data_IF_844092141488
#
_entry.id   IF_844092141488
#
_cell.length_a   1.000
_cell.length_b   1.000
_cell.length_c   1.000
_cell.angle_alpha   90.00
_cell.angle_beta   90.00
_cell.angle_gamma   90.00
#
_symmetry.space_group_name_H-M   'P 1'
#
loop_
_entity.id
_entity.type
_entity.pdbx_description
1 polymer ?
#
# COMPACT_ATOMS: atom_id res chain seq x y z
N UNK A 1 -10.13 18.14 1.60
CA UNK A 1 -9.04 17.99 1.01
C UNK A 1 -8.48 17.26 -0.15
N UNK A 2 -8.00 17.40 -1.26
CA UNK A 2 -7.71 16.26 -2.33
C UNK A 2 -6.24 15.72 -3.10
N UNK A 3 -5.37 16.11 -1.41
CA UNK A 3 -4.35 15.88 -1.64
C UNK A 3 -3.86 14.37 -2.31
N UNK A 4 -3.06 14.22 -3.57
CA UNK A 4 -2.70 12.86 -4.07
C UNK A 4 -1.55 13.16 -3.53
N UNK A 5 -1.27 11.97 -2.34
CA UNK A 5 0.25 11.21 -1.59
C UNK A 5 1.06 10.52 -2.32
N UNK A 6 0.47 10.15 -3.31
CA UNK A 6 1.40 9.18 -4.24
C UNK A 6 0.61 8.09 -5.40
N UNK A 7 1.09 8.15 -6.62
CA UNK A 7 0.93 7.29 -7.49
C UNK A 7 1.67 6.61 -8.38
N UNK A 8 0.97 5.41 -9.02
CA UNK A 8 2.02 4.57 -10.10
C UNK A 8 1.33 3.95 -11.11
N UNK A 9 1.96 3.66 -12.45
CA UNK A 9 1.60 3.59 -13.54
C UNK A 9 1.10 2.12 -12.97
N UNK A 10 0.58 1.17 -13.86
CA UNK A 10 0.32 -0.23 -13.83
C UNK A 10 -0.54 -0.72 -15.02
N UNK A 11 -0.22 -1.77 -15.66
CA UNK A 11 -0.29 -2.26 -16.65
C UNK A 11 -0.62 -3.73 -16.44
N UNK A 12 -2.42 -4.37 -16.58
CA UNK A 12 -2.85 -5.95 -16.38
C UNK A 12 -3.43 -6.31 -17.57
N UNK A 13 -2.65 -7.21 -18.29
CA UNK A 13 -3.01 -7.33 -19.57
C UNK A 13 -2.50 -6.39 -20.56
N UNK A 14 -3.51 -5.67 -21.07
CA UNK A 14 -3.60 -4.63 -21.97
C UNK A 14 -4.43 -3.23 -21.62
N UNK A 15 -4.71 -3.10 -20.63
CA UNK A 15 -5.05 -1.77 -20.34
C UNK A 15 -3.93 -1.37 -19.07
N UNK A 16 -3.40 -0.12 -19.62
CA UNK A 16 -2.53 0.80 -18.92
C UNK A 16 -3.79 1.50 -17.83
N UNK A 17 -3.17 2.19 -17.02
CA UNK A 17 -4.07 2.69 -15.54
C UNK A 17 -2.96 3.18 -14.80
N UNK A 18 -3.25 4.90 -14.42
CA UNK A 18 -2.32 4.82 -13.57
C UNK A 18 -3.95 4.96 -12.00
N UNK A 19 -2.89 4.41 -10.62
CA UNK A 19 -3.45 4.54 -10.03
C UNK A 19 -2.94 5.87 -8.90
N UNK A 20 -3.76 6.38 -8.29
CA UNK A 20 -3.39 7.40 -7.37
C UNK A 20 -4.21 7.71 -6.00
N UNK A 21 -3.52 7.57 -4.91
CA UNK A 21 -3.85 7.80 -3.40
C UNK A 21 -4.02 8.66 -2.79
N UNK A 22 -4.61 9.37 -1.82
CA UNK A 22 -3.74 10.25 -0.95
C UNK A 22 -5.12 10.68 0.12
N UNK A 23 -5.55 11.58 0.45
CA UNK A 23 -6.63 12.19 1.59
C UNK A 23 -7.88 11.44 1.65
N UNK A 24 -8.71 11.48 0.39
CA UNK A 24 -10.10 10.64 0.54
C UNK A 24 -9.70 8.57 1.12
N UNK A 25 -8.80 8.71 1.08
CA UNK A 25 -8.55 7.31 1.71
C UNK A 25 -8.85 6.17 0.79
N UNK A 26 -9.35 6.47 -0.35
CA UNK A 26 -9.33 5.64 -2.02
C UNK A 26 -8.24 5.00 -2.49
N UNK A 27 -8.71 4.26 -3.29
CA UNK A 27 -7.66 3.83 -4.89
C UNK A 27 -8.49 4.82 -5.81
N UNK A 28 -7.63 5.32 -6.33
CA UNK A 28 -8.73 6.16 -7.38
C UNK A 28 -7.95 5.96 -9.03
N UNK A 29 -8.34 5.36 -9.56
CA UNK A 29 -7.81 4.72 -11.20
C UNK A 29 -8.07 5.31 -12.60
N UNK A 30 -7.47 5.69 -13.06
CA UNK A 30 -7.79 6.84 -14.38
C UNK A 30 -7.10 5.65 -15.82
N UNK A 31 -7.69 5.82 -16.46
CA UNK A 31 -7.31 4.60 -17.61
C UNK A 31 -6.23 6.20 -18.53
N UNK A 32 -5.44 4.97 -19.08
CA UNK A 32 -4.60 5.22 -19.84
C UNK A 32 -4.80 5.17 -21.41
N UNK A 33 -5.84 5.90 -21.85
CA UNK A 33 -6.15 5.52 -23.38
C UNK A 33 -5.63 6.31 -24.14
N UNK A 34 -4.51 5.50 -25.13
CA UNK A 34 -3.47 5.85 -26.10
C UNK A 34 -4.09 6.30 -27.46
N UNK A 35 -5.43 6.18 -27.20
CA UNK A 35 -6.09 6.20 -28.49
C UNK A 35 -6.72 8.00 -28.43
N UNK A 36 -7.08 7.99 -27.34
CA UNK A 36 -7.91 9.36 -26.61
C UNK A 36 -7.29 10.03 -25.98
N UNK A 37 -6.52 11.07 -26.37
CA UNK A 37 -5.78 11.81 -25.50
C UNK A 37 -6.97 12.66 -24.32
N UNK A 38 -7.31 12.95 -23.99
CA UNK A 38 -7.70 13.73 -23.26
C UNK A 38 -6.95 14.32 -21.51
N UNK A 39 -7.51 16.05 -21.98
CA UNK A 39 -7.12 17.02 -20.81
C UNK A 39 -7.15 16.97 -19.73
N UNK A 40 -8.10 16.44 -19.31
CA UNK A 40 -9.23 15.76 -17.99
C UNK A 40 -9.91 14.47 -17.83
N UNK A 41 -9.11 13.39 -17.62
CA UNK A 41 -9.45 12.01 -17.19
C UNK A 41 -10.41 11.70 -15.62
N UNK A 42 -11.50 11.53 -15.64
CA UNK A 42 -12.18 10.85 -14.12
C UNK A 42 -11.59 9.90 -14.16
N UNK A 43 -11.49 9.64 -12.50
CA UNK A 43 -12.11 8.69 -12.17
C UNK A 43 -12.93 7.64 -12.74
N UNK A 44 -12.32 6.22 -12.96
CA UNK A 44 -13.40 5.05 -14.09
C UNK A 44 -13.76 4.12 -13.15
N UNK A 45 -13.33 3.99 -11.81
CA UNK A 45 -13.69 2.70 -11.40
C UNK A 45 -13.53 2.93 -9.45
N UNK A 46 -14.36 2.39 -8.66
CA UNK A 46 -14.77 2.06 -7.90
C UNK A 46 -14.57 0.85 -7.48
N UNK A 47 -13.82 0.53 -6.52
CA UNK A 47 -13.95 -1.20 -6.38
C UNK A 47 -14.33 -1.18 -5.00
N UNK A 48 -15.44 -2.17 -4.85
CA UNK A 48 -16.31 -2.56 -4.15
C UNK A 48 -15.31 -3.26 -2.46
N UNK A 49 -14.32 -3.69 -2.94
CA UNK A 49 -13.65 -4.30 -1.56
C UNK A 49 -13.27 -2.64 -0.99
N UNK A 50 -12.49 -2.28 -1.56
CA UNK A 50 -12.22 -0.39 -1.60
C UNK A 50 -13.16 0.23 -0.29
N UNK A 51 -14.13 0.35 -0.78
CA UNK A 51 -15.50 1.02 0.26
C UNK A 51 -15.60 0.52 1.45
N UNK A 52 -15.62 -0.87 0.99
CA UNK A 52 -16.19 -1.85 1.92
C UNK A 52 -15.15 -1.70 3.40
N UNK A 53 -14.11 -2.73 2.45
CA UNK A 53 -12.86 -2.71 3.75
C UNK A 53 -11.80 -2.02 3.28
N UNK A 54 -11.63 -0.88 3.03
CA UNK A 54 -10.79 -0.02 2.54
C UNK A 54 -9.61 0.39 3.72
N UNK A 55 -8.79 1.87 3.25
CA UNK A 55 -8.26 2.41 4.42
C UNK A 55 -9.35 3.29 5.60
N UNK A 56 -9.11 3.63 6.81
CA UNK A 56 -10.10 4.45 7.50
C UNK A 56 -9.16 5.69 7.46
N UNK A 57 -7.63 6.28 7.29
CA UNK A 57 -7.02 6.92 7.51
C UNK A 57 -6.57 7.36 6.73
N UNK A 58 -5.87 8.18 6.32
CA UNK A 58 -5.28 8.81 4.81
C UNK A 58 -3.76 7.81 4.27
N UNK A 59 -4.34 7.81 2.96
CA UNK A 59 -2.90 6.87 2.84
C UNK A 59 -2.00 7.58 2.38
N UNK A 60 -0.82 7.66 2.38
CA UNK A 60 0.50 8.09 2.17
C UNK A 60 1.49 7.53 1.15
N UNK A 61 1.24 6.19 1.47
CA UNK A 61 2.27 5.59 0.06
C UNK A 61 1.46 4.37 -0.91
N UNK A 62 1.53 3.80 -2.17
CA UNK A 62 1.43 2.75 -2.76
C UNK A 62 2.73 2.17 -3.49
N UNK A 63 2.92 0.71 -3.24
CA UNK A 63 3.91 0.08 -4.02
C UNK A 63 3.26 -0.69 -4.82
N UNK A 64 3.88 -1.23 -6.08
CA UNK A 64 3.49 -1.86 -7.00
C UNK A 64 4.20 -3.35 -7.25
N UNK A 65 3.92 -4.57 -7.05
CA UNK A 65 4.72 -5.60 -6.95
C UNK A 65 5.07 -5.99 -8.95
N UNK A 66 5.86 -6.33 -9.30
CA UNK A 66 6.21 -7.39 -10.46
C UNK A 66 4.93 -8.10 -11.24
N UNK A 67 4.37 -8.56 -9.96
CA UNK A 67 2.73 -9.08 -10.44
C UNK A 67 1.55 -8.87 -10.14
N UNK A 68 0.58 -9.48 -10.02
CA UNK A 68 -0.92 -8.73 -10.13
C UNK A 68 -1.28 -7.87 -8.49
N UNK A 69 -0.30 -8.10 -7.58
CA UNK A 69 -0.19 -7.14 -6.61
C UNK A 69 0.04 -5.81 -6.25
N UNK A 70 -0.38 -4.70 -5.50
CA UNK A 70 0.05 -3.65 -5.11
C UNK A 70 -0.53 -3.71 -3.94
N UNK A 71 0.33 -2.96 -2.99
CA UNK A 71 0.04 -2.05 -1.44
C UNK A 71 -0.18 -0.78 -1.15
N UNK A 72 -1.17 -0.25 -0.31
CA UNK A 72 -0.96 1.00 -0.03
C UNK A 72 -1.23 0.76 1.64
N UNK A 73 -0.17 2.01 1.99
CA UNK A 73 0.19 2.67 3.78
C UNK A 73 -0.30 3.56 3.90
N UNK A 74 -1.37 3.49 5.09
CA UNK A 74 -1.66 4.73 5.66
C UNK A 74 -1.55 5.54 7.08
N UNK A 75 -1.99 6.21 7.19
CA UNK A 75 -1.36 7.57 8.18
C UNK A 75 -1.47 6.46 9.71
N UNK A 76 -2.52 5.50 9.94
CA UNK A 76 -2.57 4.49 10.76
C UNK A 76 -1.65 3.57 11.40
N UNK A 77 -0.80 2.92 10.10
CA UNK A 77 0.01 2.28 10.23
C UNK A 77 -0.39 1.22 9.48
N UNK A 78 -1.74 0.75 9.01
CA UNK A 78 -2.20 -0.01 8.48
C UNK A 78 -1.61 -0.02 6.95
N UNK A 79 -1.35 -1.16 6.36
CA UNK A 79 -1.12 -1.93 4.85
C UNK A 79 -2.12 -2.34 4.11
N UNK A 80 -2.78 -2.18 3.07
CA UNK A 80 -3.53 -3.62 2.66
C UNK A 80 -3.03 -3.66 1.79
N UNK A 81 -2.88 -5.13 0.79
CA UNK A 81 -2.46 -5.38 -0.42
C UNK A 81 -3.39 -5.83 -1.27
N UNK A 82 -3.63 -5.71 -2.66
CA UNK A 82 -4.96 -5.57 -3.50
C UNK A 82 -4.38 -6.85 -4.50
N UNK A 83 -5.31 -6.78 -5.19
CA UNK A 83 -4.99 -8.01 -6.00
C UNK A 83 -6.04 -7.12 -7.59
N UNK A 84 -4.69 -6.43 -8.51
CA UNK A 84 -5.68 -5.31 -9.50
C UNK A 84 -6.11 -6.22 -10.39
N UNK A 85 -6.02 -7.27 -10.96
CA UNK A 85 -6.91 -8.36 -11.34
C UNK A 85 -9.04 -8.37 -10.81
N UNK A 86 -8.48 -8.68 -9.99
CA UNK A 86 -9.74 -9.40 -9.09
C UNK A 86 -10.62 -7.81 -8.36
N UNK A 87 -9.39 -7.11 -8.29
CA UNK A 87 -9.79 -5.72 -7.30
C UNK A 87 -10.12 -5.65 -6.13
N UNK A 88 -9.64 -6.62 -5.34
CA UNK A 88 -10.06 -7.36 -4.10
C UNK A 88 -8.73 -7.42 -2.96
N UNK A 89 -8.74 -7.27 -1.94
CA UNK A 89 -8.51 -7.32 -0.61
C UNK A 89 -7.90 -8.51 -0.75
N UNK A 90 -6.12 -8.56 -0.66
CA UNK A 90 -5.43 -9.88 -0.69
C UNK A 90 -5.00 -9.92 0.42
N UNK A 91 -4.00 -8.99 1.48
CA UNK A 91 -4.10 -9.01 2.97
C UNK A 91 -4.12 -7.84 3.62
N UNK A 92 -4.73 -8.01 4.68
CA UNK A 92 -4.12 -6.20 5.51
C UNK A 92 -3.27 -6.93 6.78
N UNK A 93 -2.29 -5.83 6.99
CA UNK A 93 -1.41 -5.82 7.51
C UNK A 93 -1.30 -4.54 8.64
N UNK A 94 -0.59 -4.82 10.05
CA UNK A 94 -0.38 -3.99 11.16
C UNK A 94 0.63 -4.51 11.55
N UNK A 95 2.02 -3.91 12.33
CA UNK A 95 2.68 -3.85 13.09
C UNK A 95 1.91 -4.17 14.60
N UNK A 96 2.16 -5.44 15.39
CA UNK A 96 1.80 -5.43 16.56
C UNK A 96 2.62 -3.83 17.22
N UNK A 97 1.86 -3.01 18.42
CA UNK A 97 2.54 -2.05 19.22
C UNK A 97 3.69 -2.59 20.21
N UNK A 98 4.56 -1.69 19.97
CA UNK A 98 5.74 -2.41 20.97
C UNK A 98 5.35 -2.05 22.53
N UNK A 99 5.45 -3.14 22.96
CA UNK A 99 5.62 -3.18 24.62
C UNK A 99 6.28 -1.93 25.06
N UNK A 100 5.63 -0.95 25.55
CA UNK A 100 6.48 0.48 25.87
C UNK A 100 7.72 -0.47 26.95
N UNK A 101 8.89 -0.32 26.50
CA UNK A 101 9.80 -1.03 27.65
C UNK A 101 10.40 0.73 28.25
N UNK A 102 9.50 1.50 27.77
CA UNK A 102 10.05 2.70 28.58
C UNK A 102 8.80 3.54 28.87
N UNK A 103 8.62 3.85 29.82
CA UNK A 103 7.38 5.27 30.08
C UNK A 103 7.91 6.31 30.41
N UNK A 104 9.04 6.49 29.42
CA UNK A 104 9.61 7.83 29.70
C UNK A 104 10.28 8.63 28.06
N UNK A 105 9.75 7.48 26.80
CA UNK A 105 10.10 7.77 25.68
C UNK A 105 8.60 8.57 25.60
N UNK A 106 8.85 9.72 24.74
CA UNK A 106 7.63 10.81 24.28
C UNK A 106 7.01 9.53 23.47
N UNK A 107 5.66 9.02 23.82
CA UNK A 107 4.49 8.42 22.67
C UNK A 107 4.69 9.35 21.43
N UNK A 108 5.70 8.87 20.89
CA UNK A 108 5.26 9.23 19.48
C UNK A 108 4.21 8.36 18.77
N UNK A 109 3.08 9.15 18.01
CA UNK A 109 2.23 8.58 17.49
C UNK A 109 2.78 8.40 16.11
N UNK A 110 3.79 8.04 15.72
CA UNK A 110 4.45 7.74 14.47
C UNK A 110 4.00 6.58 13.89
N UNK A 111 2.74 6.16 13.64
CA UNK A 111 2.18 5.56 13.10
C UNK A 111 2.32 5.04 11.89
N UNK A 112 2.54 5.94 11.18
CA UNK A 112 2.69 6.61 9.39
C UNK A 112 3.48 5.48 8.98
N UNK A 113 3.26 4.70 7.71
CA UNK A 113 3.83 4.53 6.80
C UNK A 113 3.78 5.27 5.34
N UNK A 114 4.88 5.36 5.75
CA UNK A 114 5.07 6.63 4.48
C UNK A 114 5.96 6.38 3.63
N UNK A 115 6.61 5.00 3.60
CA UNK A 115 7.37 4.60 2.14
C UNK A 115 6.89 2.67 2.38
N UNK A 116 7.05 2.21 1.01
CA UNK A 116 7.15 0.85 0.88
C UNK A 116 8.19 0.44 -0.86
N UNK A 117 8.16 -0.31 -0.53
CA UNK A 117 8.70 -1.31 -1.87
C UNK A 117 8.57 -2.78 -1.92
N UNK A 118 8.09 -3.23 -3.07
CA UNK A 118 8.21 -5.05 -3.37
C UNK A 118 10.02 -5.36 -3.43
N UNK A 119 10.05 -6.14 -3.10
CA UNK A 119 11.59 -6.94 -3.28
C UNK A 119 11.04 -7.79 -4.79
N UNK A 120 11.50 -7.14 -5.99
CA UNK A 120 11.63 -7.74 -7.49
C UNK A 120 12.12 -9.24 -7.54
N UNK A 121 13.24 -9.21 -6.55
CA UNK A 121 14.13 -10.79 -6.82
C UNK A 121 13.81 -12.14 -5.95
N UNK A 122 12.88 -11.09 -5.30
CA UNK A 122 11.44 -12.45 -4.32
C UNK A 122 9.93 -12.30 -4.74
N UNK A 123 9.98 -11.73 -6.11
CA UNK A 123 7.96 -11.94 -6.55
C UNK A 123 7.75 -12.94 -6.42
N UNK A 124 8.68 -14.37 -6.54
CA UNK A 124 7.86 -16.15 -6.77
C UNK A 124 7.74 -16.31 -5.55
N UNK A 125 9.30 -15.42 -4.30
CA UNK A 125 9.00 -16.52 -2.92
C UNK A 125 7.91 -16.61 -2.07
N UNK A 126 6.84 -17.31 -2.26
CA UNK A 126 5.45 -17.15 -0.86
C UNK A 126 6.18 -17.64 0.44
N UNK A 127 7.49 -17.68 0.38
CA UNK A 127 8.04 -18.35 2.22
C UNK A 127 8.92 -16.84 2.34
N UNK A 128 8.97 -16.02 1.91
CA UNK A 128 10.41 -15.20 2.36
C UNK A 128 9.30 -13.63 2.34
N UNK A 129 10.10 -12.44 3.09
CA UNK A 129 9.61 -11.65 2.89
C UNK A 129 9.80 -10.77 1.31
N UNK A 130 8.33 -9.95 0.66
CA UNK A 130 8.37 -9.44 -0.50
C UNK A 130 8.08 -7.92 -0.34
N UNK A 131 7.73 -7.79 0.75
CA UNK A 131 7.57 -6.22 0.94
C UNK A 131 7.92 -5.51 2.14
N UNK A 132 9.02 -4.44 1.81
CA UNK A 132 9.43 -3.61 3.00
C UNK A 132 8.49 -2.47 3.04
N UNK A 133 8.53 -1.91 4.32
CA UNK A 133 7.84 -0.98 4.50
C UNK A 133 8.69 0.16 5.95
N UNK A 134 8.64 1.51 5.42
CA UNK A 134 8.77 2.26 6.61
C UNK A 134 7.83 2.44 7.67
N UNK A 135 8.06 2.60 9.13
CA UNK A 135 7.15 2.84 10.22
C UNK A 135 6.37 1.67 10.00
N UNK A 136 5.83 1.38 11.57
CA UNK A 136 5.27 2.83 12.54
C UNK A 136 7.00 2.23 13.50
N UNK A 137 7.20 3.42 14.35
CA UNK A 137 8.59 3.89 15.19
C UNK A 137 9.96 4.05 14.60
N UNK A 138 10.04 4.69 13.74
CA UNK A 138 11.22 4.93 12.93
C UNK A 138 12.05 3.51 13.03
N UNK A 139 11.17 2.11 12.43
CA UNK A 139 11.36 0.92 11.99
C UNK A 139 11.58 0.14 10.56
N UNK A 140 12.06 -0.12 10.30
CA UNK A 140 12.18 -0.66 8.74
C UNK A 140 11.10 -2.32 9.02
N UNK A 141 10.56 -2.39 8.24
CA UNK A 141 9.41 -3.99 8.20
C UNK A 141 9.24 -4.77 7.13
N UNK A 142 9.88 -5.62 7.05
CA UNK A 142 9.90 -6.81 5.93
C UNK A 142 8.60 -7.96 6.39
N UNK A 143 7.75 -7.85 5.29
CA UNK A 143 6.70 -8.47 4.91
C UNK A 143 6.17 -9.91 4.59
N UNK A 144 5.99 -10.77 4.87
CA UNK A 144 5.88 -11.65 3.73
C UNK A 144 3.95 -11.66 3.41
N UNK A 145 3.84 -11.33 2.21
CA UNK A 145 2.47 -10.70 1.51
C UNK A 145 1.79 -12.06 1.46
N UNK A 146 2.41 -13.38 0.80
CA UNK A 146 1.48 -14.54 0.51
C UNK A 146 1.23 -15.37 2.16
N UNK A 147 2.05 -14.85 2.89
CA UNK A 147 1.76 -15.76 4.15
C UNK A 147 0.55 -14.73 5.41
N UNK A 148 -0.61 -14.40 5.04
CA UNK A 148 -1.09 -13.69 5.05
C UNK A 148 -1.24 -12.27 5.89
N UNK A 149 0.38 -11.03 4.88
CA UNK A 149 1.21 -10.47 5.52
C UNK A 149 2.28 -10.64 6.57
N UNK A 150 2.44 -12.09 7.02
CA UNK A 150 3.32 -12.08 8.06
C UNK A 150 4.61 -11.09 8.43
N UNK A 151 4.77 -10.65 9.26
CA UNK A 151 5.89 -9.95 9.83
C UNK A 151 6.90 -10.57 10.38
N UNK A 152 7.76 -10.89 9.05
CA UNK A 152 9.39 -11.07 9.17
C UNK A 152 10.58 -11.12 9.55
N UNK A 153 10.87 -9.21 9.80
CA UNK A 153 11.72 -9.07 10.49
C UNK A 153 11.78 -7.41 10.51
N UNK A 154 12.00 -6.85 11.82
CA UNK A 154 11.72 -5.48 12.06
C UNK A 154 13.86 -5.14 12.10
N UNK A 155 13.63 -3.76 11.91
CA UNK A 155 15.35 -3.55 11.41
C UNK A 155 14.83 -1.48 12.19
N UNK A 156 15.67 -1.90 13.22
CA UNK A 156 15.91 -0.14 14.01
C UNK A 156 16.78 0.42 13.07
N UNK A 157 16.30 2.34 12.24
CA UNK A 157 17.33 2.89 12.05
C UNK A 157 18.28 3.50 13.16
#
# INVERSE_FOLDING_TARGET
SLEIADLTFVQVNNNCSIIAVGWDKRINVFKDDREKIKQVSLCEDEWDDDIMDGHEDDILCIAKSQGDLFATGDYSGEIIVWNMSSKKVFAKMRSEKFPSFDNNEKKTNDRLISRMTFIDSRTNRRDAANLISSGPYGMIHFWCVYKNGMLMAKFKE
#
